data_IF_074359841723
#
_entry.id   IF_074359841723
#
_cell.length_a   1.000
_cell.length_b   1.000
_cell.length_c   1.000
_cell.angle_alpha   90.00
_cell.angle_beta   90.00
_cell.angle_gamma   90.00
#
_symmetry.space_group_name_H-M   'P 1'
#
loop_
_entity.id
_entity.type
_entity.pdbx_description
1 polymer ?
#
# COMPACT_ATOMS: atom_id res chain seq x y z
N UNK A 1 -6.86 -1.11 -22.71
CA UNK A 1 -7.57 -2.40 -22.51
C UNK A 1 -8.01 -2.30 -20.91
N UNK A 2 -9.12 -2.38 -20.52
CA UNK A 2 -9.82 -2.68 -19.12
C UNK A 2 -9.07 -3.83 -18.77
N UNK A 3 -8.15 -4.28 -17.73
CA UNK A 3 -7.63 -5.31 -17.05
C UNK A 3 -8.64 -5.51 -16.35
N UNK A 4 -9.07 -6.42 -15.93
CA UNK A 4 -9.82 -7.49 -14.83
C UNK A 4 -8.54 -8.12 -14.22
N UNK A 5 -9.01 -8.39 -13.11
CA UNK A 5 -8.25 -9.29 -11.72
C UNK A 5 -8.29 -10.83 -12.16
N UNK A 6 -8.57 -11.36 -13.31
CA UNK A 6 -8.91 -12.71 -13.45
C UNK A 6 -7.65 -13.00 -14.94
N UNK A 7 -7.35 -11.92 -15.72
CA UNK A 7 -6.47 -12.25 -16.63
C UNK A 7 -4.76 -11.90 -16.41
N UNK A 8 -4.22 -11.32 -14.79
CA UNK A 8 -3.42 -11.46 -14.65
C UNK A 8 -3.02 -12.83 -13.76
N UNK A 9 -4.05 -13.14 -13.18
CA UNK A 9 -4.32 -14.97 -12.14
C UNK A 9 -3.58 -15.36 -13.28
N UNK A 10 -3.79 -15.31 -14.27
CA UNK A 10 -3.56 -16.35 -15.89
C UNK A 10 -2.19 -16.16 -16.15
N UNK A 11 -1.43 -15.35 -16.04
CA UNK A 11 -0.27 -15.14 -16.79
C UNK A 11 0.59 -15.58 -15.67
N UNK A 12 0.52 -15.45 -14.31
CA UNK A 12 1.24 -15.91 -13.03
C UNK A 12 1.26 -17.31 -12.45
N UNK A 13 0.10 -17.99 -12.69
CA UNK A 13 -0.24 -19.14 -11.92
C UNK A 13 0.63 -20.58 -12.51
N UNK A 14 1.46 -20.00 -13.89
CA UNK A 14 2.37 -21.57 -14.01
C UNK A 14 3.61 -21.80 -13.24
N UNK A 15 4.39 -20.57 -12.83
CA UNK A 15 5.28 -20.06 -11.79
C UNK A 15 4.78 -21.00 -10.58
N UNK A 16 3.76 -19.93 -9.88
CA UNK A 16 3.30 -19.90 -8.75
C UNK A 16 2.80 -21.29 -8.20
N UNK A 17 2.20 -22.04 -9.06
CA UNK A 17 1.44 -23.44 -8.93
C UNK A 17 2.40 -24.65 -9.09
N UNK A 18 3.23 -23.99 -9.76
CA UNK A 18 4.79 -25.32 -9.90
C UNK A 18 5.61 -25.45 -8.84
N UNK A 19 5.97 -24.03 -8.28
CA UNK A 19 6.57 -24.19 -7.36
C UNK A 19 6.06 -24.38 -6.06
N UNK A 20 4.59 -24.17 -5.59
CA UNK A 20 3.80 -24.74 -4.74
C UNK A 20 3.69 -26.66 -4.74
N UNK A 21 3.49 -26.98 -6.04
CA UNK A 21 3.25 -28.32 -6.09
C UNK A 21 4.69 -28.89 -5.90
N UNK A 22 5.82 -28.54 -6.70
CA UNK A 22 7.29 -29.31 -6.27
C UNK A 22 7.55 -28.89 -4.53
N UNK A 23 7.10 -28.58 -4.09
CA UNK A 23 7.93 -28.32 -2.60
C UNK A 23 6.69 -29.24 -2.08
N UNK A 24 5.38 -29.05 -2.25
CA UNK A 24 4.43 -30.02 -1.33
C UNK A 24 4.96 -32.32 -1.41
N UNK A 25 5.49 -32.06 -3.11
CA UNK A 25 6.05 -33.69 -3.01
C UNK A 25 7.37 -33.53 -2.16
N UNK A 26 8.28 -32.36 -1.96
CA UNK A 26 9.41 -32.67 -2.17
C UNK A 26 9.81 -32.29 -0.36
N UNK A 27 9.03 -32.12 0.52
CA UNK A 27 8.85 -31.43 1.98
C UNK A 27 9.97 -32.87 2.71
N UNK A 28 10.10 -33.96 2.13
CA UNK A 28 10.82 -34.61 3.23
C UNK A 28 12.37 -34.65 3.25
N UNK A 29 12.48 -34.49 1.54
CA UNK A 29 14.00 -34.28 1.80
C UNK A 29 14.75 -33.39 1.89
N UNK A 30 13.99 -31.80 2.44
CA UNK A 30 14.89 -30.67 1.91
C UNK A 30 15.30 -30.57 3.92
N UNK A 31 14.61 -31.20 4.72
CA UNK A 31 15.14 -30.82 5.85
C UNK A 31 15.85 -30.48 7.09
N UNK A 32 17.11 -30.93 6.25
CA UNK A 32 18.38 -30.10 6.88
C UNK A 32 19.12 -28.87 6.37
N UNK A 33 18.52 -28.45 5.23
CA UNK A 33 18.81 -26.85 4.48
C UNK A 33 18.37 -25.86 5.17
N UNK A 34 19.10 -24.56 4.78
CA UNK A 34 18.11 -23.40 5.10
C UNK A 34 16.78 -23.16 4.65
N UNK A 35 16.62 -24.05 3.43
CA UNK A 35 15.58 -23.45 2.80
C UNK A 35 14.30 -24.26 2.89
N UNK A 36 14.11 -24.67 4.56
CA UNK A 36 13.41 -25.74 4.80
C UNK A 36 11.85 -24.87 4.72
N UNK A 37 11.72 -23.37 5.28
CA UNK A 37 11.05 -22.75 5.06
C UNK A 37 10.52 -22.10 4.32
N UNK A 38 9.47 -22.92 3.31
CA UNK A 38 8.77 -22.79 1.95
C UNK A 38 8.21 -21.37 1.64
N UNK A 39 7.86 -20.02 2.50
CA UNK A 39 7.98 -18.95 2.57
C UNK A 39 9.21 -18.04 1.89
N UNK A 40 10.47 -18.38 1.97
CA UNK A 40 11.44 -17.00 2.02
C UNK A 40 11.91 -17.59 0.50
N UNK A 41 12.32 -18.61 0.18
CA UNK A 41 13.14 -18.53 -1.26
C UNK A 41 12.03 -18.68 -2.47
N UNK A 42 10.46 -19.35 -1.76
CA UNK A 42 9.63 -19.25 -3.19
C UNK A 42 9.40 -17.40 -3.29
N UNK A 43 9.15 -16.77 -2.08
CA UNK A 43 9.00 -15.24 -1.82
C UNK A 43 9.92 -14.83 -2.66
N UNK A 44 11.28 -14.84 -2.94
CA UNK A 44 12.23 -14.42 -3.17
C UNK A 44 11.98 -14.65 -5.18
N UNK A 45 11.69 -16.10 -5.11
CA UNK A 45 11.55 -16.33 -6.72
C UNK A 45 10.67 -15.84 -7.32
N UNK A 46 9.35 -15.66 -6.21
CA UNK A 46 8.59 -14.96 -7.20
C UNK A 46 8.34 -13.47 -7.47
N UNK A 47 9.42 -12.94 -6.69
CA UNK A 47 9.88 -11.04 -6.94
C UNK A 47 10.99 -11.26 -7.73
N UNK A 48 11.24 -12.39 -8.09
CA UNK A 48 12.66 -12.19 -8.79
C UNK A 48 11.95 -12.41 -10.91
N UNK A 49 11.27 -13.00 -10.45
CA UNK A 49 10.56 -13.22 -11.70
C UNK A 49 9.47 -12.30 -12.33
N UNK A 50 8.62 -11.02 -11.02
CA UNK A 50 7.70 -10.19 -11.17
C UNK A 50 8.48 -9.18 -11.35
N UNK A 51 10.18 -9.09 -11.44
CA UNK A 51 11.03 -7.83 -11.68
C UNK A 51 11.38 -8.50 -12.94
N UNK A 52 12.17 -9.32 -13.06
CA UNK A 52 12.22 -9.59 -14.96
C UNK A 52 10.91 -9.49 -15.37
N UNK A 53 9.78 -9.80 -15.38
CA UNK A 53 8.53 -9.23 -15.86
C UNK A 53 8.09 -7.89 -16.76
N UNK A 54 8.11 -7.62 -14.97
CA UNK A 54 7.97 -5.28 -14.91
C UNK A 54 9.22 -4.74 -15.78
N UNK A 55 10.46 -5.75 -15.73
CA UNK A 55 11.30 -4.35 -16.82
C UNK A 55 11.07 -4.46 -18.11
N UNK A 56 10.07 -5.31 -18.71
CA UNK A 56 9.82 -5.51 -20.12
C UNK A 56 8.78 -4.98 -20.60
N UNK A 57 7.78 -3.86 -19.41
CA UNK A 57 6.80 -2.95 -19.49
C UNK A 57 6.93 -2.10 -19.09
N UNK A 58 5.98 -0.61 -19.82
CA UNK A 58 6.02 0.46 -19.12
C UNK A 58 5.32 0.48 -17.60
N UNK A 59 5.73 1.85 -17.16
CA UNK A 59 5.86 1.97 -15.96
C UNK A 59 4.12 2.26 -15.75
N UNK A 60 3.16 2.10 -16.18
CA UNK A 60 1.67 2.88 -16.39
C UNK A 60 1.44 1.25 -16.19
N UNK A 61 1.95 0.09 -16.29
CA UNK A 61 1.33 -1.52 -16.96
C UNK A 61 1.81 -1.58 -15.46
N UNK A 62 2.53 -1.21 -14.61
CA UNK A 62 3.11 -1.44 -13.50
C UNK A 62 2.43 -0.81 -12.58
N UNK A 63 2.25 0.56 -12.54
CA UNK A 63 0.99 1.24 -11.61
C UNK A 63 -0.10 0.65 -11.65
N UNK A 64 -1.31 0.58 -13.32
CA UNK A 64 -2.58 0.08 -13.06
C UNK A 64 -2.23 -1.50 -11.97
N UNK A 65 -0.92 -2.28 -12.45
CA UNK A 65 -1.17 -3.61 -11.76
C UNK A 65 -0.89 -3.55 -10.19
N UNK A 66 -0.02 -2.64 -9.60
CA UNK A 66 -0.14 -2.60 -8.50
C UNK A 66 -1.62 -1.71 -7.36
N UNK A 67 -1.87 -0.55 -8.57
CA UNK A 67 -3.21 -0.33 -8.10
C UNK A 67 -4.34 -1.00 -8.21
N UNK A 68 -4.80 -2.32 -7.97
CA UNK A 68 -5.63 -2.62 -8.90
C UNK A 68 -6.28 -3.15 -7.23
N UNK A 69 -7.63 -2.95 -6.88
CA UNK A 69 -8.14 -2.78 -5.74
C UNK A 69 -8.69 -3.83 -4.91
N UNK A 70 -8.03 -3.97 -3.72
CA UNK A 70 -8.01 -5.16 -2.76
C UNK A 70 -9.58 -5.26 -1.95
N UNK A 71 -10.55 -5.85 -1.84
CA UNK A 71 -11.54 -5.95 -0.85
C UNK A 71 -11.12 -6.33 0.31
N UNK A 72 -11.37 -5.49 1.26
CA UNK A 72 -11.50 -5.40 2.61
C UNK A 72 -12.23 -6.56 3.49
N UNK A 73 -12.04 -7.16 4.22
CA UNK A 73 -12.59 -8.80 5.05
C UNK A 73 -13.76 -7.79 5.64
N UNK A 74 -15.15 -8.81 6.06
CA UNK A 74 -15.76 -7.88 6.92
C UNK A 74 -15.59 -7.68 7.97
N UNK A 75 -14.35 -8.19 8.59
CA UNK A 75 -14.18 -7.89 10.12
C UNK A 75 -12.77 -6.81 9.78
N UNK A 76 -12.73 -5.78 8.87
CA UNK A 76 -11.93 -4.84 8.79
C UNK A 76 -13.31 -3.67 8.35
N UNK A 77 -12.99 -2.63 9.09
CA UNK A 77 -13.49 -0.86 8.96
C UNK A 77 -12.67 -0.47 7.70
N UNK A 78 -12.72 -0.25 6.55
CA UNK A 78 -12.12 0.74 6.01
C UNK A 78 -13.01 1.87 6.13
N UNK A 79 -12.82 3.32 5.78
CA UNK A 79 -13.29 4.47 6.04
C UNK A 79 -12.66 5.27 5.36
N UNK A 80 -12.87 6.32 4.03
CA UNK A 80 -12.23 6.70 3.25
C UNK A 80 -12.43 8.08 3.58
N UNK A 81 -11.63 9.40 2.80
CA UNK A 81 -12.09 10.69 3.31
C UNK A 81 -11.35 11.86 2.65
N UNK A 82 -11.23 12.67 2.19
CA UNK A 82 -10.70 13.81 1.23
C UNK A 82 -9.85 14.54 2.22
N UNK A 83 -8.41 14.71 2.24
CA UNK A 83 -8.28 15.72 3.02
C UNK A 83 -8.33 17.36 2.58
N UNK A 84 -8.76 17.91 3.66
CA UNK A 84 -8.99 19.47 3.58
C UNK A 84 -7.67 20.11 3.29
N UNK A 85 -7.67 21.10 1.89
CA UNK A 85 -6.69 21.62 0.94
C UNK A 85 -6.03 22.80 2.61
N UNK A 86 -6.65 22.95 3.81
CA UNK A 86 -5.95 23.72 4.65
C UNK A 86 -4.75 23.07 5.15
N UNK A 87 -5.24 21.66 5.39
CA UNK A 87 -3.70 20.63 5.80
C UNK A 87 -3.18 20.59 4.54
N UNK A 88 -3.11 20.60 3.30
CA UNK A 88 -2.11 20.82 2.11
C UNK A 88 -1.80 22.42 2.08
N UNK A 89 -1.98 23.40 2.42
CA UNK A 89 -1.43 24.46 2.04
C UNK A 89 -0.59 24.89 3.32
N UNK A 90 -1.21 23.94 4.56
CA UNK A 90 -0.56 24.41 5.92
C UNK A 90 1.12 23.35 6.00
N UNK A 91 0.95 22.59 5.18
CA UNK A 91 1.71 21.43 4.82
C UNK A 91 3.06 22.08 3.69
N UNK A 92 2.56 23.09 2.61
CA UNK A 92 3.31 23.27 1.55
C UNK A 92 3.90 24.62 2.32
N UNK A 93 3.40 25.22 3.29
CA UNK A 93 4.15 26.59 4.17
C UNK A 93 5.13 26.06 4.82
N UNK A 94 5.44 24.87 5.77
CA UNK A 94 5.83 24.69 6.40
C UNK A 94 7.32 23.46 5.53
N UNK A 95 6.75 23.06 4.35
CA UNK A 95 7.82 22.64 3.49
C UNK A 95 8.79 23.94 2.87
N UNK A 96 8.08 24.82 2.75
CA UNK A 96 8.96 26.05 2.22
C UNK A 96 9.31 26.63 3.05
N UNK A 97 9.03 26.67 4.52
CA UNK A 97 10.18 27.30 5.66
C UNK A 97 11.34 26.72 5.73
N UNK A 98 10.92 25.59 5.82
CA UNK A 98 12.09 24.31 5.55
C UNK A 98 13.09 24.66 4.70
N UNK A 99 12.74 24.34 3.69
CA UNK A 99 13.66 24.37 2.43
C UNK A 99 14.50 26.24 2.69
N UNK A 100 13.89 26.79 3.03
CA UNK A 100 14.63 28.43 2.89
C UNK A 100 14.31 28.45 1.21
N UNK A 101 15.26 29.92 0.93
CA UNK A 101 15.33 30.08 -0.89
C UNK A 101 16.21 29.64 -1.34
N UNK A 102 16.88 29.07 -1.15
CA UNK A 102 17.58 28.31 -2.19
C UNK A 102 17.09 26.97 -2.35
N UNK A 103 16.73 26.11 -1.28
CA UNK A 103 15.51 24.83 -1.43
C UNK A 103 14.97 24.56 -2.42
N UNK A 104 13.93 26.02 -1.93
CA UNK A 104 12.39 26.55 -3.03
C UNK A 104 13.25 26.73 -4.40
N UNK A 105 14.36 27.69 -4.89
CA UNK A 105 14.69 27.65 -5.95
C UNK A 105 14.93 25.89 -6.72
N UNK A 106 16.07 25.37 -5.75
CA UNK A 106 16.59 24.03 -6.32
C UNK A 106 15.50 22.92 -7.01
N UNK A 107 13.84 23.20 -5.80
CA UNK A 107 12.98 22.35 -6.42
C UNK A 107 12.04 23.37 -7.17
N UNK A 108 12.27 24.31 -7.92
CA UNK A 108 11.34 25.02 -8.90
C UNK A 108 10.59 25.74 -8.40
N UNK A 109 10.39 26.87 -7.24
CA UNK A 109 9.85 27.95 -6.92
C UNK A 109 8.92 27.35 -5.82
N UNK A 110 7.77 27.94 -5.16
CA UNK A 110 6.82 27.71 -4.28
C UNK A 110 5.88 26.87 -4.42
N UNK A 111 5.04 26.65 -6.11
CA UNK A 111 4.19 26.39 -6.75
C UNK A 111 4.08 25.26 -7.39
N UNK A 112 4.77 24.95 -7.83
CA UNK A 112 4.86 23.98 -9.50
C UNK A 112 4.55 22.36 -8.58
N UNK A 113 5.18 22.20 -7.37
CA UNK A 113 5.25 20.77 -7.11
C UNK A 113 3.62 20.57 -6.30
N UNK A 114 3.01 22.01 -5.83
CA UNK A 114 1.68 21.69 -5.43
C UNK A 114 0.81 21.79 -6.46
N UNK A 115 1.10 21.94 -7.53
CA UNK A 115 0.05 21.22 -8.68
C UNK A 115 -0.27 19.74 -8.80
N UNK A 116 -1.36 19.75 -9.02
CA UNK A 116 -2.14 18.43 -8.87
C UNK A 116 -2.42 17.57 -10.35
N UNK A 117 -2.65 18.56 -11.56
CA UNK A 117 -3.22 17.76 -12.81
C UNK A 117 -4.53 18.63 -13.13
N UNK A 118 -5.10 18.79 -14.45
CA UNK A 118 -5.95 19.14 -15.13
C UNK A 118 -7.02 17.98 -15.40
N UNK A 119 -6.76 16.76 -14.95
CA UNK A 119 -7.79 15.58 -14.81
C UNK A 119 -8.27 15.36 -13.17
N UNK A 120 -7.59 16.00 -12.59
CA UNK A 120 -9.07 16.38 -11.28
C UNK A 120 -8.98 15.28 -10.14
N UNK A 121 -7.11 14.86 -9.98
CA UNK A 121 -6.37 14.50 -8.22
C UNK A 121 -7.16 16.47 -7.63
N UNK A 122 -7.59 16.90 -7.72
CA UNK A 122 -7.76 17.71 -7.11
C UNK A 122 -7.97 17.92 -5.43
N UNK A 123 -8.50 16.42 -5.22
CA UNK A 123 -8.66 15.86 -4.03
C UNK A 123 -7.59 14.85 -2.92
N UNK A 124 -6.53 15.14 -2.23
CA UNK A 124 -6.02 14.54 -1.98
C UNK A 124 -6.18 13.31 -0.83
N UNK A 125 -6.94 12.23 -1.33
CA UNK A 125 -7.34 10.74 -0.61
C UNK A 125 -6.76 10.30 0.44
N UNK A 126 -7.18 9.68 1.57
CA UNK A 126 -6.70 8.72 2.63
C UNK A 126 -8.39 8.01 3.08
N UNK A 127 -7.42 7.12 3.47
CA UNK A 127 -8.69 5.52 4.24
C UNK A 127 -8.19 5.34 5.35
N UNK A 128 -8.98 6.05 6.59
CA UNK A 128 -8.73 4.89 8.12
C UNK A 128 -9.07 3.52 7.99
N UNK A 129 -8.08 2.44 8.38
CA UNK A 129 -8.52 1.28 8.65
C UNK A 129 -8.16 0.47 10.12
N UNK A 130 -9.23 -0.43 10.30
CA UNK A 130 -9.09 -0.57 11.68
C UNK A 130 -10.17 -1.99 11.64
N UNK A 131 -9.79 -2.33 12.99
CA UNK A 131 -10.62 -3.65 13.05
C UNK A 131 -12.23 -3.53 13.50
N UNK A 132 -13.28 -3.69 12.92
CA UNK A 132 -15.01 -3.21 13.06
C UNK A 132 -15.11 -3.36 14.71
N UNK A 133 -14.47 -4.57 15.14
CA UNK A 133 -14.72 -4.54 16.61
C UNK A 133 -14.18 -3.42 17.50
N UNK A 134 -12.99 -3.00 17.16
CA UNK A 134 -12.51 -1.49 17.95
C UNK A 134 -13.08 -0.57 17.50
N UNK A 135 -13.47 -0.54 16.38
CA UNK A 135 -14.23 0.70 15.92
C UNK A 135 -15.54 0.83 16.69
N UNK A 136 -16.40 0.01 16.94
CA UNK A 136 -17.41 -0.47 17.51
C UNK A 136 -17.63 -0.17 19.07
N UNK A 137 -16.42 -0.99 19.58
CA UNK A 137 -16.08 -0.49 20.94
C UNK A 137 -15.95 0.80 20.96
N UNK A 138 -14.89 2.01 20.44
CA UNK A 138 -14.59 2.66 20.88
C UNK A 138 -15.91 4.11 20.18
N UNK A 139 -16.66 3.18 19.69
CA UNK A 139 -17.85 4.08 19.50
C UNK A 139 -18.94 4.33 21.12
N UNK A 140 -18.58 3.36 21.17
CA UNK A 140 -19.72 2.58 22.46
C UNK A 140 -18.96 3.70 23.69
N UNK A 141 -17.22 3.42 24.19
CA UNK A 141 -16.47 3.92 25.54
C UNK A 141 -16.53 5.43 24.59
N UNK A 142 -16.25 5.96 23.88
CA UNK A 142 -15.79 7.52 23.03
C UNK A 142 -14.41 7.97 23.09
N UNK A 143 -13.99 9.17 24.37
CA UNK A 143 -12.76 9.76 23.86
C UNK A 143 -11.70 8.38 25.05
N UNK A 144 -12.39 7.31 25.38
CA UNK A 144 -11.77 6.51 26.28
C UNK A 144 -11.14 5.36 25.74
N UNK A 145 -11.20 5.65 24.69
CA UNK A 145 -10.86 3.92 24.11
C UNK A 145 -9.30 3.74 23.61
N UNK A 146 -8.43 2.90 23.95
CA UNK A 146 -7.10 3.31 23.61
C UNK A 146 -6.68 3.43 21.93
N UNK A 147 -7.51 3.09 20.70
CA UNK A 147 -7.45 3.37 19.71
C UNK A 147 -7.51 4.80 19.57
N UNK A 148 -8.02 5.86 20.30
CA UNK A 148 -7.97 6.92 20.07
C UNK A 148 -6.72 7.93 19.68
N UNK A 149 -5.73 6.83 20.60
CA UNK A 149 -4.47 7.60 21.01
C UNK A 149 -3.51 6.74 19.80
N UNK A 150 -3.37 5.47 19.72
CA UNK A 150 -2.77 4.18 19.12
C UNK A 150 -3.60 4.64 16.80
N UNK A 151 -2.29 5.78 16.84
CA UNK A 151 -2.56 5.79 14.97
C UNK A 151 -1.28 5.52 14.26
N UNK A 152 -1.03 4.69 13.37
CA UNK A 152 -0.12 4.64 12.32
C UNK A 152 -0.21 5.16 11.50
N UNK A 153 0.36 6.45 10.69
CA UNK A 153 0.35 6.60 9.69
C UNK A 153 1.42 6.37 8.49
N UNK A 154 0.36 5.90 7.16
CA UNK A 154 1.43 4.41 6.47
C UNK A 154 1.73 5.12 5.56
N UNK A 155 2.71 5.11 4.40
CA UNK A 155 3.52 5.47 3.61
C UNK A 155 3.53 4.22 2.94
N UNK A 156 3.14 3.81 1.33
CA UNK A 156 3.84 2.73 0.93
C UNK A 156 5.47 3.19 -0.18
N UNK A 157 5.98 2.04 0.56
CA UNK A 157 7.08 1.79 -0.68
C UNK A 157 6.81 1.56 -1.79
N UNK A 158 8.28 1.28 -2.68
CA UNK A 158 7.89 1.05 -4.13
C UNK A 158 8.63 2.01 -5.31
N UNK A 159 10.18 2.81 -4.48
CA UNK A 159 10.96 4.01 -5.50
C UNK A 159 9.75 4.77 -5.98
N UNK A 160 8.94 5.56 -5.77
CA UNK A 160 8.04 6.30 -6.49
C UNK A 160 6.84 5.66 -7.09
N UNK A 161 7.15 4.52 -7.90
CA UNK A 161 6.34 4.25 -9.26
C UNK A 161 5.76 2.62 -9.41
N UNK A 162 6.78 2.00 -8.65
CA UNK A 162 5.89 0.51 -8.00
C UNK A 162 4.83 0.58 -6.39
N UNK A 163 3.90 -0.71 -6.39
CA UNK A 163 3.35 -0.71 -5.44
C UNK A 163 2.32 0.15 -4.90
N UNK A 164 1.73 -0.19 -4.01
CA UNK A 164 0.53 1.05 -3.44
C UNK A 164 -0.40 0.58 -2.41
N UNK A 165 -1.46 1.00 -1.82
CA UNK A 165 -1.69 1.13 -0.59
C UNK A 165 -2.81 -0.37 -0.50
N UNK A 166 -3.09 -0.63 -1.82
CA UNK A 166 -3.94 -2.25 -2.01
C UNK A 166 -2.56 -3.27 -2.37
N UNK A 167 -1.32 -3.04 -2.78
CA UNK A 167 -0.36 -4.26 -2.61
C UNK A 167 -0.10 -4.23 -0.93
N UNK A 168 0.12 -3.67 -0.17
CA UNK A 168 0.20 -3.34 1.18
C UNK A 168 -1.23 -3.79 2.24
N UNK A 169 -2.33 -3.94 1.68
CA UNK A 169 -3.76 -3.99 2.39
C UNK A 169 -3.83 -5.14 3.39
N UNK A 170 -2.88 -6.01 3.47
CA UNK A 170 -2.79 -7.29 4.28
C UNK A 170 -2.08 -6.82 5.18
N UNK A 171 -0.88 -6.07 5.12
CA UNK A 171 0.16 -5.73 6.08
C UNK A 171 -0.79 -4.45 7.07
N UNK A 172 -1.24 -3.51 6.63
CA UNK A 172 -2.12 -2.33 7.20
C UNK A 172 -3.16 -3.05 8.01
N UNK A 173 -3.87 -4.50 7.76
CA UNK A 173 -4.73 -4.79 8.28
C UNK A 173 -4.31 -5.62 9.87
N UNK A 174 -3.19 -6.31 9.14
CA UNK A 174 -2.39 -6.54 10.51
C UNK A 174 -1.71 -5.86 11.94
N UNK A 175 -1.28 -4.78 11.09
CA UNK A 175 -0.94 -3.49 12.01
C UNK A 175 -1.84 -2.80 12.76
N UNK A 176 -3.22 -2.63 12.11
CA UNK A 176 -4.59 -2.23 12.76
C UNK A 176 -4.82 -3.19 14.23
N UNK A 177 -4.80 -4.33 13.75
CA UNK A 177 -4.92 -5.47 14.69
C UNK A 177 -4.04 -5.59 15.94
N UNK A 178 -2.97 -5.38 15.36
CA UNK A 178 -1.89 -5.65 16.35
C UNK A 178 -1.86 -4.56 17.21
N UNK A 179 -1.80 -3.13 16.97
CA UNK A 179 -2.42 -1.85 17.86
C UNK A 179 -3.57 -1.70 18.27
N UNK A 180 -4.29 -2.57 18.08
CA UNK A 180 -5.61 -2.24 18.42
C UNK A 180 -5.83 -0.86 18.23
N UNK A 181 -5.76 -0.35 16.93
CA UNK A 181 -5.78 0.83 16.77
C UNK A 181 -5.73 1.33 15.52
N UNK A 182 -5.92 2.51 14.71
CA UNK A 182 -6.02 2.74 13.50
C UNK A 182 -5.03 3.42 12.38
N UNK A 183 -4.92 2.88 11.40
CA UNK A 183 -3.91 3.06 10.23
C UNK A 183 -4.21 4.22 9.24
N UNK A 184 -3.90 4.93 8.83
CA UNK A 184 -4.09 6.34 7.98
C UNK A 184 -3.38 5.86 7.09
N UNK A 185 -3.34 5.78 5.54
CA UNK A 185 -3.01 5.78 4.41
C UNK A 185 -3.38 6.84 3.44
N UNK A 186 -2.67 6.87 2.65
CA UNK A 186 -3.00 8.11 1.46
C UNK A 186 -3.42 7.18 0.49
N UNK A 187 -5.00 7.43 -0.25
CA UNK A 187 -5.29 6.70 -0.47
C UNK A 187 -4.54 6.66 -2.54
N UNK A 188 -4.05 5.65 -3.19
CA UNK A 188 -3.61 5.94 -4.66
C UNK A 188 -4.98 5.70 -5.48
N UNK A 189 -5.08 6.88 -6.27
CA UNK A 189 -5.73 6.58 -7.53
C UNK A 189 -5.57 5.59 -8.64
N UNK A 190 -6.59 4.66 -8.51
CA UNK A 190 -5.97 3.92 -9.75
C UNK A 190 -6.96 3.94 -11.22
#
# INVERSE_FOLDING_TARGET
MALSTVSVGVALTPTVVSTFFSHYVNRKTLHNKPNVHLSYDQGISVIREFINYSSKRPIEYIQEFTGQRVPAPHWVKVTRLTISKEYLSRAADALITQLGPDGVARVGGKEWWQWRGPAGDTELRGEWIEMKSDYNERKRVGKDHPSQRRIMLYIHGGAYYFGSVETHRYQLQRHARKLKGRVFARESDS
#
